data_IF_107416654303
#
_entry.id   IF_107416654303
#
_cell.length_a   1.000
_cell.length_b   1.000
_cell.length_c   1.000
_cell.angle_alpha   90.00
_cell.angle_beta   90.00
_cell.angle_gamma   90.00
#
_symmetry.space_group_name_H-M   'P 1'
#
loop_
_entity.id
_entity.type
_entity.pdbx_description
1 polymer ?
#
# COMPACT_ATOMS: atom_id res chain seq x y z
N UNK A 1 -3.41 -6.78 -18.16
CA UNK A 1 -1.95 -5.84 -18.43
C UNK A 1 -2.23 -5.32 -19.88
N UNK A 2 -2.59 -6.26 -20.97
CA UNK A 2 -2.40 -5.82 -22.05
C UNK A 2 -3.05 -4.53 -22.29
N UNK A 3 -4.12 -4.64 -21.51
CA UNK A 3 -5.66 -3.93 -21.99
C UNK A 3 -5.30 -2.03 -21.35
N UNK A 4 -4.19 -2.75 -20.29
CA UNK A 4 -3.59 -1.30 -19.49
C UNK A 4 -2.66 -0.76 -20.71
N UNK A 5 -1.49 -1.44 -20.96
CA UNK A 5 -0.74 -0.89 -21.78
C UNK A 5 -1.46 -0.78 -23.33
N UNK A 6 -2.43 -0.70 -23.67
CA UNK A 6 -3.34 -0.75 -25.22
C UNK A 6 -3.68 0.42 -24.84
N UNK A 7 -4.57 0.66 -23.70
CA UNK A 7 -5.28 1.88 -23.52
C UNK A 7 -4.15 3.56 -22.68
N UNK A 8 -3.47 3.28 -22.03
CA UNK A 8 -2.97 4.33 -21.34
C UNK A 8 -1.07 4.43 -22.26
N UNK A 9 -0.69 3.32 -22.55
CA UNK A 9 0.17 3.29 -23.76
C UNK A 9 1.58 4.15 -22.92
N UNK A 10 1.36 3.83 -21.54
CA UNK A 10 2.73 3.89 -20.53
C UNK A 10 3.24 2.63 -20.03
N UNK A 11 4.15 2.89 -19.19
CA UNK A 11 4.64 2.24 -18.15
C UNK A 11 4.23 2.45 -16.70
N UNK A 12 4.14 0.75 -16.26
CA UNK A 12 2.99 0.53 -15.31
C UNK A 12 4.12 0.59 -13.55
N UNK A 13 3.89 1.37 -13.18
CA UNK A 13 3.86 1.18 -11.66
C UNK A 13 2.93 0.41 -10.89
N UNK A 14 2.93 -0.77 -10.05
CA UNK A 14 1.89 -1.78 -9.62
C UNK A 14 2.43 -1.63 -8.36
N UNK A 15 0.88 -1.46 -7.31
CA UNK A 15 1.51 -2.11 -5.70
C UNK A 15 0.28 -3.24 -6.15
N UNK A 16 0.89 -4.70 -5.04
CA UNK A 16 -0.33 -5.54 -5.77
C UNK A 16 -1.18 -5.13 -4.70
N UNK A 17 -2.83 -6.42 -4.97
CA UNK A 17 -3.15 -5.62 -3.27
C UNK A 17 -3.39 -7.51 -2.69
N UNK A 18 -4.23 -7.30 -1.94
CA UNK A 18 -3.99 -8.85 -0.89
C UNK A 18 -5.34 -9.87 -2.22
N UNK A 19 -5.79 -9.44 -2.96
CA UNK A 19 -6.59 -10.19 -4.20
C UNK A 19 -5.73 -10.47 -5.53
N UNK A 20 -4.72 -10.20 -5.50
CA UNK A 20 -3.90 -10.85 -6.28
C UNK A 20 -3.11 -12.26 -5.46
N UNK A 21 -2.41 -11.71 -4.15
CA UNK A 21 -2.12 -12.92 -3.08
C UNK A 21 -2.82 -14.26 -2.77
N UNK A 22 -4.28 -13.40 -2.43
CA UNK A 22 -5.34 -14.72 -2.60
C UNK A 22 -5.94 -15.34 -3.87
N UNK A 23 -5.26 -16.55 -3.56
CA UNK A 23 -5.70 -17.63 -4.56
C UNK A 23 -7.17 -17.64 -4.94
N UNK A 24 -7.87 -17.60 -3.85
CA UNK A 24 -9.42 -17.86 -4.06
C UNK A 24 -9.92 -17.12 -2.83
N UNK A 25 -10.38 -15.95 -3.01
CA UNK A 25 -10.93 -14.94 -1.71
C UNK A 25 -12.25 -16.01 -0.94
N UNK A 26 -12.84 -16.66 -1.54
CA UNK A 26 -13.99 -17.11 -1.32
C UNK A 26 -13.93 -18.57 -0.20
N UNK A 27 -12.42 -18.95 -1.13
CA UNK A 27 -12.67 -20.69 -0.89
C UNK A 27 -11.72 -21.39 -0.04
N UNK A 28 -10.63 -20.43 -0.03
CA UNK A 28 -9.29 -20.86 0.96
C UNK A 28 -9.12 -19.86 2.47
N UNK A 29 -8.81 -19.93 3.07
CA UNK A 29 -8.50 -19.31 4.10
C UNK A 29 -6.67 -18.80 3.63
N UNK A 30 -6.81 -17.31 3.06
CA UNK A 30 -5.34 -16.87 2.93
C UNK A 30 -4.70 -16.76 4.15
N UNK A 31 -3.67 -17.43 3.83
CA UNK A 31 -2.48 -18.08 5.30
C UNK A 31 -1.82 -15.96 5.43
N UNK A 32 -1.96 -15.53 6.26
CA UNK A 32 -1.42 -14.13 6.17
C UNK A 32 0.38 -14.61 6.71
N UNK A 33 0.68 -15.49 5.83
CA UNK A 33 2.19 -15.81 6.62
C UNK A 33 3.03 -15.32 5.51
N UNK A 34 4.55 -14.95 5.56
CA UNK A 34 5.58 -14.81 4.68
C UNK A 34 5.63 -15.76 3.67
N UNK A 35 5.48 -17.19 4.13
CA UNK A 35 5.71 -18.52 2.86
C UNK A 35 5.01 -18.59 1.71
N UNK A 36 3.72 -18.05 2.74
CA UNK A 36 2.43 -18.00 1.70
C UNK A 36 2.25 -16.96 0.53
N UNK A 37 2.82 -15.53 0.75
CA UNK A 37 3.06 -14.81 0.57
C UNK A 37 4.41 -14.74 -0.72
N UNK A 38 5.78 -15.71 -0.42
CA UNK A 38 6.47 -15.95 -1.03
C UNK A 38 6.06 -16.94 -2.55
N UNK A 39 5.32 -18.04 -2.06
CA UNK A 39 4.98 -18.95 -2.81
C UNK A 39 4.07 -18.32 -4.04
N UNK A 40 3.09 -17.38 -3.62
CA UNK A 40 2.16 -16.58 -4.68
C UNK A 40 2.74 -15.42 -5.50
N UNK A 41 4.37 -14.70 -4.99
CA UNK A 41 5.02 -14.12 -5.57
C UNK A 41 5.38 -14.68 -6.89
N UNK A 42 6.37 -16.11 -6.99
CA UNK A 42 6.71 -17.01 -8.06
C UNK A 42 5.71 -16.61 -8.94
N UNK A 43 4.12 -17.04 -8.57
CA UNK A 43 3.47 -17.32 -9.65
C UNK A 43 2.98 -15.77 -10.42
N UNK A 44 2.71 -14.64 -9.57
CA UNK A 44 2.76 -13.51 -10.09
C UNK A 44 3.69 -13.00 -10.72
N UNK A 45 4.84 -13.30 -10.14
CA UNK A 45 6.36 -12.59 -11.15
C UNK A 45 6.09 -12.87 -12.50
N UNK A 46 5.24 -14.20 -13.30
CA UNK A 46 5.13 -14.55 -14.72
C UNK A 46 3.87 -13.72 -15.41
N UNK A 47 3.18 -13.13 -14.49
CA UNK A 47 2.04 -11.95 -15.18
C UNK A 47 3.09 -10.36 -15.23
N UNK A 48 3.03 -10.28 -13.83
CA UNK A 48 3.83 -8.78 -13.40
C UNK A 48 5.22 -8.20 -13.91
N UNK A 49 5.57 -7.39 -15.06
CA UNK A 49 7.12 -6.91 -15.21
C UNK A 49 7.64 -6.47 -14.87
N UNK A 50 7.44 -6.46 -13.26
CA UNK A 50 8.15 -5.92 -11.92
C UNK A 50 8.43 -6.30 -11.12
N UNK A 51 9.24 -5.92 -10.20
CA UNK A 51 9.69 -6.86 -8.83
C UNK A 51 8.35 -6.22 -7.74
N UNK A 52 7.95 -7.45 -7.40
CA UNK A 52 6.49 -7.23 -6.46
C UNK A 52 6.83 -6.62 -5.20
N UNK A 53 8.06 -6.92 -5.15
CA UNK A 53 8.46 -6.82 -3.32
C UNK A 53 8.59 -5.38 -3.56
N UNK A 54 9.11 -4.71 -3.90
CA UNK A 54 9.29 -3.78 -4.19
C UNK A 54 10.25 -3.44 -5.46
N UNK A 55 9.88 -2.20 -6.06
CA UNK A 55 10.00 -1.74 -7.38
C UNK A 55 10.37 0.00 -7.94
N UNK A 56 10.97 0.36 -8.15
CA UNK A 56 11.33 1.67 -7.86
C UNK A 56 11.32 2.62 -9.42
N UNK A 57 10.94 3.56 -9.61
CA UNK A 57 11.26 4.68 -11.19
C UNK A 57 11.47 5.82 -10.84
N UNK A 58 12.67 6.54 -11.78
CA UNK A 58 12.18 8.03 -11.29
C UNK A 58 11.61 8.62 -12.96
N UNK A 59 10.92 9.35 -12.29
CA UNK A 59 9.77 10.20 -13.34
C UNK A 59 9.78 11.77 -12.91
N UNK A 60 10.47 12.82 -13.92
CA UNK A 60 10.41 13.82 -14.13
C UNK A 60 11.14 14.81 -12.58
N UNK A 61 12.08 13.72 -12.00
CA UNK A 61 13.05 14.29 -10.86
C UNK A 61 12.23 13.87 -9.44
N UNK A 62 10.96 12.90 -9.55
CA UNK A 62 10.82 12.14 -8.43
C UNK A 62 10.26 10.58 -8.57
N UNK A 63 11.11 10.42 -7.36
CA UNK A 63 11.41 8.60 -7.49
C UNK A 63 9.54 8.12 -6.83
N UNK A 64 9.39 7.57 -7.49
CA UNK A 64 8.31 6.45 -7.54
C UNK A 64 8.68 5.17 -7.02
N UNK A 65 8.24 4.76 -6.20
CA UNK A 65 8.55 3.71 -5.13
C UNK A 65 7.54 2.43 -5.02
N UNK A 66 7.08 1.63 -5.66
CA UNK A 66 6.27 0.37 -5.15
C UNK A 66 6.46 -0.50 -4.36
N UNK A 67 5.34 -0.50 -3.08
CA UNK A 67 6.36 -1.61 -2.32
C UNK A 67 5.13 -2.67 -1.67
N UNK A 68 5.52 -3.47 -1.27
CA UNK A 68 4.06 -4.46 -1.01
C UNK A 68 4.04 -4.85 0.13
N UNK A 69 2.94 -3.90 0.50
CA UNK A 69 2.77 -4.18 1.70
C UNK A 69 1.44 -4.82 2.44
N UNK A 70 0.89 -6.08 1.55
CA UNK A 70 -0.18 -6.79 1.64
C UNK A 70 -0.07 -7.52 2.97
N UNK A 71 -1.35 -7.56 3.90
CA UNK A 71 -1.28 -8.75 5.22
C UNK A 71 -0.56 -7.20 6.16
N UNK A 72 -0.37 -6.27 5.41
CA UNK A 72 -0.05 -5.11 6.51
C UNK A 72 0.77 -4.83 7.18
N UNK A 73 1.77 -5.90 6.90
CA UNK A 73 3.61 -5.56 6.87
C UNK A 73 4.60 -5.66 5.76
N UNK A 74 5.36 -5.23 6.85
CA UNK A 74 6.70 -5.24 5.58
C UNK A 74 7.83 -6.15 6.08
N UNK A 75 9.11 -6.43 5.02
CA UNK A 75 10.13 -7.31 5.64
C UNK A 75 11.53 -6.88 5.16
N UNK A 76 12.31 -6.75 6.23
CA UNK A 76 13.96 -6.38 6.74
C UNK A 76 14.07 -5.71 4.83
N UNK A 77 14.24 -6.82 4.11
CA UNK A 77 14.62 -6.75 2.81
C UNK A 77 14.07 -5.77 2.33
N UNK A 78 12.78 -5.47 2.18
CA UNK A 78 11.90 -3.94 1.76
C UNK A 78 12.47 -2.97 2.54
N UNK A 79 12.42 -3.24 3.55
CA UNK A 79 12.70 -1.91 4.22
C UNK A 79 14.65 -1.60 3.76
N UNK A 80 15.40 -2.52 4.00
CA UNK A 80 16.86 -2.03 3.14
C UNK A 80 17.18 -1.29 1.88
N UNK A 81 16.24 -1.74 0.77
CA UNK A 81 15.93 -1.48 -0.24
C UNK A 81 15.32 0.04 -0.10
N UNK A 82 14.16 0.00 0.25
CA UNK A 82 13.70 1.60 0.47
C UNK A 82 14.49 2.49 1.32
N UNK A 83 15.25 2.46 1.81
CA UNK A 83 16.71 3.27 2.38
C UNK A 83 17.42 3.29 1.50
N UNK A 84 17.72 2.47 0.16
CA UNK A 84 18.72 2.68 -0.79
C UNK A 84 18.08 3.73 -1.60
N UNK A 85 16.69 3.89 -1.66
CA UNK A 85 15.81 4.57 -2.39
C UNK A 85 16.16 5.84 -2.14
N UNK A 86 15.99 6.32 -1.27
CA UNK A 86 15.90 7.44 -0.20
C UNK A 86 17.67 7.96 -0.46
N UNK A 87 18.46 7.05 0.01
CA UNK A 87 19.72 7.65 -0.34
C UNK A 87 19.63 8.44 -2.20
N UNK A 88 18.90 8.10 -3.11
CA UNK A 88 19.22 8.87 -4.35
C UNK A 88 18.80 10.24 -4.22
N UNK A 89 18.75 10.96 -2.45
CA UNK A 89 18.43 12.74 -2.53
C UNK A 89 17.05 12.76 -3.51
N UNK A 90 16.33 12.28 -3.97
CA UNK A 90 14.78 12.33 -4.96
C UNK A 90 13.63 12.83 -4.16
N UNK A 91 12.92 13.34 -4.46
CA UNK A 91 11.50 13.70 -3.76
C UNK A 91 10.57 12.28 -3.95
N UNK A 92 10.41 11.54 -2.83
CA UNK A 92 9.78 9.98 -3.25
C UNK A 92 8.31 10.03 -3.22
N UNK A 93 7.78 9.53 -3.50
CA UNK A 93 5.85 9.34 -3.76
C UNK A 93 6.02 7.32 -3.65
N UNK A 94 5.54 7.24 -2.10
CA UNK A 94 5.27 5.76 -2.32
C UNK A 94 4.23 4.94 -2.39
N UNK A 95 4.20 4.02 -3.32
CA UNK A 95 2.67 3.33 -3.45
C UNK A 95 2.37 2.20 -2.80
N UNK A 96 1.12 1.81 -2.11
CA UNK A 96 1.47 0.66 -1.64
C UNK A 96 -0.07 -0.03 -1.67
N UNK A 97 -0.55 -1.24 -1.18
CA UNK A 97 -1.93 -1.44 -1.54
C UNK A 97 -2.79 -1.04 -0.21
N UNK A 98 -2.14 -1.46 0.66
CA UNK A 98 -2.50 -1.39 2.14
C UNK A 98 -1.95 0.00 2.48
N UNK A 99 -2.81 0.98 2.85
CA UNK A 99 -2.25 2.89 3.86
C UNK A 99 -1.59 2.15 4.64
N UNK A 100 -0.57 3.07 5.56
CA UNK A 100 -0.46 3.16 6.74
C UNK A 100 -1.02 3.96 7.94
N UNK A 101 -1.50 3.45 8.75
CA UNK A 101 -1.78 3.57 9.93
C UNK A 101 -1.61 5.56 10.37
N UNK A 102 -3.02 5.78 9.97
CA UNK A 102 -3.34 7.21 10.68
C UNK A 102 -4.86 7.23 11.35
N UNK A 103 -5.17 8.17 12.27
CA UNK A 103 -6.17 8.55 13.53
C UNK A 103 -7.16 8.36 12.04
N UNK A 104 -7.33 9.57 10.96
CA UNK A 104 -7.74 10.00 10.24
C UNK A 104 -8.33 8.91 9.12
N UNK A 105 -7.39 8.45 8.85
CA UNK A 105 -7.73 7.00 7.70
C UNK A 105 -9.04 5.76 8.81
N UNK A 106 -8.27 5.61 10.01
CA UNK A 106 -8.92 4.66 10.73
C UNK A 106 -10.59 5.33 11.32
N UNK A 107 -10.68 6.69 11.67
CA UNK A 107 -12.16 7.15 11.70
C UNK A 107 -12.87 7.29 10.19
N UNK A 108 -12.50 7.60 9.01
CA UNK A 108 -12.90 7.59 7.84
C UNK A 108 -13.22 5.79 7.56
N UNK A 109 -12.53 4.84 7.68
CA UNK A 109 -12.91 3.75 7.37
C UNK A 109 -14.21 3.03 8.19
N UNK A 110 -14.22 3.05 10.14
CA UNK A 110 -14.93 2.82 10.88
C UNK A 110 -16.56 3.81 10.07
N UNK A 111 -16.53 5.04 10.01
CA UNK A 111 -17.62 5.58 9.52
C UNK A 111 -18.22 5.10 8.02
N UNK A 112 -17.19 4.56 7.22
CA UNK A 112 -17.89 4.02 5.97
C UNK A 112 -18.34 2.36 5.91
N UNK A 113 -17.59 1.66 6.78
CA UNK A 113 -17.96 0.50 7.04
C UNK A 113 -19.35 -0.23 7.75
N UNK A 114 -19.25 0.59 9.20
CA UNK A 114 -19.98 0.70 9.70
C UNK A 114 -21.78 1.55 9.05
N UNK A 115 -21.52 1.93 8.50
CA UNK A 115 -22.95 2.12 7.18
C UNK A 115 -23.09 0.99 6.64
N UNK A 116 -22.05 0.71 6.10
CA UNK A 116 -22.85 -0.84 4.99
C UNK A 116 -23.22 -1.80 5.99
N UNK A 117 -23.09 -1.66 7.59
CA UNK A 117 -23.65 -2.72 8.20
C UNK A 117 -22.93 -4.28 8.59
N UNK A 118 -21.81 -3.83 7.87
CA UNK A 118 -20.36 -4.59 8.16
C UNK A 118 -19.48 -4.46 9.20
N UNK A 119 -19.37 -5.36 10.43
CA UNK A 119 -18.35 -4.90 11.15
C UNK A 119 -17.21 -5.29 10.47
N UNK A 120 -16.26 -4.52 10.77
CA UNK A 120 -14.68 -4.34 10.63
C UNK A 120 -13.80 -5.17 10.86
N UNK A 121 -14.28 -6.87 10.70
CA UNK A 121 -13.22 -7.64 11.28
C UNK A 121 -12.16 -7.98 10.45
N UNK A 122 -12.37 -6.99 9.08
CA UNK A 122 -10.49 -7.17 8.07
C UNK A 122 -10.39 -6.38 8.37
N UNK A 123 -10.21 -5.36 8.65
CA UNK A 123 -9.60 -3.85 8.22
C UNK A 123 -8.07 -3.97 9.25
N UNK A 124 -7.35 -3.51 8.56
CA UNK A 124 -5.95 -3.22 9.15
C UNK A 124 -6.10 -2.17 10.15
N UNK A 125 -6.97 -1.97 11.20
CA UNK A 125 -6.69 -0.73 11.48
C UNK A 125 -6.87 -1.17 12.73
N UNK A 126 -5.90 -0.75 14.27
CA UNK A 126 -6.38 -1.03 15.54
C UNK A 126 -7.53 -0.74 15.67
N UNK A 127 -8.22 -2.19 16.44
CA UNK A 127 -9.49 -1.76 17.27
C UNK A 127 -9.36 -1.35 18.28
N UNK A 128 -10.49 -1.06 19.30
CA UNK A 128 -10.75 -0.46 20.19
C UNK A 128 -9.70 -0.86 21.52
N UNK A 129 -9.13 -1.73 21.39
CA UNK A 129 -7.74 -2.67 22.09
C UNK A 129 -6.24 -1.60 21.58
N UNK A 130 -6.35 -1.25 20.32
CA UNK A 130 -4.85 -1.54 19.39
C UNK A 130 -4.51 -2.13 18.71
N UNK A 131 -4.92 -3.26 18.70
CA UNK A 131 -4.95 -4.40 17.71
C UNK A 131 -5.27 -3.77 16.34
N UNK A 132 -4.29 -4.43 15.48
CA UNK A 132 -4.05 -4.07 14.32
C UNK A 132 -4.39 -5.18 13.20
N UNK A 133 -5.37 -5.19 12.27
CA UNK A 133 -6.04 -6.52 11.63
C UNK A 133 -5.55 -6.48 10.59
N UNK A 134 -4.93 -5.12 9.96
CA UNK A 134 -4.13 -5.11 8.59
C UNK A 134 -3.06 -4.29 8.37
N UNK A 135 -2.52 -3.52 9.72
CA UNK A 135 -1.25 -3.41 10.25
C UNK A 135 -0.94 -4.02 11.26
N UNK A 136 -0.12 -4.87 10.67
CA UNK A 136 1.24 -6.06 11.60
C UNK A 136 1.29 -4.74 12.99
N UNK A 137 1.92 -5.27 13.93
CA UNK A 137 2.49 -4.50 15.19
C UNK A 137 3.76 -5.49 15.33
N UNK A 138 4.61 -6.06 14.15
CA UNK A 138 5.83 -6.44 14.33
C UNK A 138 6.84 -5.41 14.40
N UNK A 139 8.15 -4.93 14.92
CA UNK A 139 8.73 -4.43 14.87
C UNK A 139 9.62 -4.21 13.42
N UNK A 140 9.72 -4.55 12.84
CA UNK A 140 9.74 -4.16 11.66
C UNK A 140 9.36 -3.44 10.63
N UNK A 141 7.82 -3.64 11.14
CA UNK A 141 6.67 -2.79 10.55
C UNK A 141 6.64 -1.61 11.01
N UNK A 142 6.47 -1.74 12.06
CA UNK A 142 6.66 -0.55 13.36
C UNK A 142 7.17 0.93 12.87
N UNK A 143 8.50 0.17 12.66
CA UNK A 143 10.02 0.47 12.63
C UNK A 143 10.14 1.57 11.48
N UNK A 144 9.47 0.86 10.47
CA UNK A 144 9.55 1.88 9.10
C UNK A 144 8.40 2.89 9.50
N UNK A 145 7.28 2.16 9.88
CA UNK A 145 6.49 3.33 9.49
C UNK A 145 6.74 4.49 10.56
N UNK A 146 7.56 4.21 11.89
CA UNK A 146 8.22 5.58 12.50
C UNK A 146 9.45 6.27 11.51
N UNK A 147 10.41 5.36 10.87
CA UNK A 147 11.24 5.71 9.88
C UNK A 147 10.89 6.61 8.35
N UNK A 148 9.54 6.36 8.43
CA UNK A 148 8.67 7.19 6.70
C UNK A 148 8.03 8.89 7.41
N UNK A 149 7.63 9.02 9.15
CA UNK A 149 7.31 9.69 9.06
C UNK A 149 8.21 10.90 9.43
N UNK A 150 9.60 10.38 9.75
CA UNK A 150 10.76 11.51 9.67
C UNK A 150 11.64 11.54 8.58
N UNK A 151 11.00 10.51 7.18
CA UNK A 151 11.86 10.66 5.98
C UNK A 151 11.43 12.12 5.50
N UNK A 152 12.38 13.20 5.47
CA UNK A 152 12.56 14.10 4.65
C UNK A 152 11.55 14.58 3.26
N UNK A 153 12.53 12.98 2.67
CA UNK A 153 12.18 12.78 0.95
C UNK A 153 10.67 12.53 0.67
N UNK A 154 9.73 11.90 1.96
CA UNK A 154 8.67 11.60 1.37
C UNK A 154 7.71 12.46 1.47
N UNK A 155 7.32 12.35 -0.16
CA UNK A 155 6.57 14.05 -0.46
C UNK A 155 4.76 13.13 -0.20
N UNK A 156 4.56 12.03 -0.62
CA UNK A 156 3.32 11.55 -0.49
C UNK A 156 3.33 9.90 -0.42
N UNK A 157 1.79 9.57 0.06
CA UNK A 157 2.05 7.95 -0.15
C UNK A 157 0.42 7.79 -0.84
N UNK A 158 0.32 6.64 -1.55
CA UNK A 158 -0.76 6.42 -2.69
C UNK A 158 -1.46 5.13 -1.96
N UNK A 159 -2.48 4.84 -1.72
CA UNK A 159 -2.74 3.47 -1.22
C UNK A 159 -4.45 2.90 -1.44
N UNK A 160 -4.60 2.21 -1.90
CA UNK A 160 -6.38 1.47 -1.66
C UNK A 160 -6.81 0.68 -0.60
N UNK A 161 -7.17 -0.68 -1.08
CA UNK A 161 -7.33 -1.19 0.08
C UNK A 161 -8.64 -1.19 0.67
N UNK A 162 -8.89 0.20 1.20
CA UNK A 162 -9.91 0.31 2.71
C UNK A 162 -11.21 0.75 1.79
N UNK A 163 -11.37 0.53 0.43
CA UNK A 163 -12.23 1.15 -0.56
C UNK A 163 -13.02 2.46 -0.06
N UNK A 164 -12.16 3.45 0.63
CA UNK A 164 -12.82 4.93 1.21
C UNK A 164 -11.74 5.91 0.10
N UNK A 165 -12.31 6.66 -0.15
CA UNK A 165 -11.58 7.94 -0.56
C UNK A 165 -10.94 8.56 0.37
N UNK A 166 -9.73 8.93 0.94
CA UNK A 166 -9.43 9.88 1.91
C UNK A 166 -7.81 10.46 1.98
N UNK A 167 -8.25 11.85 2.20
CA UNK A 167 -6.32 12.31 2.34
C UNK A 167 -6.31 13.04 3.60
N UNK A 168 -5.43 12.44 3.95
CA UNK A 168 -4.65 12.56 5.48
C UNK A 168 -3.02 13.35 5.30
N UNK A 169 -2.93 13.94 6.32
CA UNK A 169 -1.12 14.19 6.70
C UNK A 169 -0.83 13.03 7.66
N UNK A 170 0.16 12.54 6.95
CA UNK A 170 0.98 11.40 7.38
C UNK A 170 1.95 11.47 8.13
N UNK A 171 2.96 12.75 7.51
CA UNK A 171 4.43 13.39 8.61
C UNK A 171 3.94 14.84 7.94
N UNK A 172 5.11 15.73 8.88
CA UNK A 172 5.33 16.88 8.09
C UNK A 172 5.41 17.55 6.83
N UNK A 173 5.79 16.51 5.95
CA UNK A 173 6.54 16.44 4.44
C UNK A 173 5.69 16.02 3.73
N UNK A 174 4.69 14.82 3.83
CA UNK A 174 4.24 14.25 3.58
C UNK A 174 3.07 13.74 3.79
N UNK A 175 1.94 13.79 2.61
CA UNK A 175 0.24 13.57 1.89
C UNK A 175 0.42 11.98 1.94
N UNK A 176 -0.90 11.43 2.95
CA UNK A 176 -1.32 10.37 2.20
C UNK A 176 -2.79 9.74 1.87
N UNK A 177 -3.16 9.58 0.05
CA UNK A 177 -4.35 9.36 -0.31
C UNK A 177 -4.60 8.26 0.04
N UNK A 178 -5.64 7.36 0.38
CA UNK A 178 -6.23 6.53 -0.16
C UNK A 178 -7.56 6.49 -1.06
N UNK A 179 -7.40 5.69 -2.13
CA UNK A 179 -8.55 5.93 -3.21
C UNK A 179 -10.03 4.95 -2.83
N UNK A 180 -10.67 5.20 -3.39
CA UNK A 180 -12.10 4.05 -3.17
C UNK A 180 -12.23 2.90 -4.33
N UNK A 181 -12.67 2.24 -4.31
CA UNK A 181 -12.74 0.59 -5.34
C UNK A 181 -12.80 1.69 -6.30
N UNK A 182 -12.60 0.88 -7.41
CA UNK A 182 -12.20 1.43 -8.95
C UNK A 182 -13.80 0.34 -9.08
N UNK A 183 -14.50 -0.33 -8.86
CA UNK A 183 -16.09 -1.21 -8.66
C UNK A 183 -17.08 0.13 -8.34
N UNK A 184 -16.54 1.40 -7.62
CA UNK A 184 -17.28 2.04 -7.14
C UNK A 184 -17.02 3.57 -7.98
N UNK A 185 -16.34 3.15 -9.77
CA UNK A 185 -15.52 4.27 -10.52
C UNK A 185 -15.11 5.12 -9.54
N UNK A 186 -14.39 5.43 -8.25
CA UNK A 186 -13.31 6.19 -7.45
C UNK A 186 -12.08 6.01 -8.46
N UNK A 187 -11.55 7.62 -8.49
CA UNK A 187 -10.22 7.60 -9.00
C UNK A 187 -9.75 8.70 -8.38
N UNK A 188 -8.86 8.79 -8.13
CA UNK A 188 -8.09 10.10 -7.62
C UNK A 188 -6.59 10.32 -8.60
N UNK A 189 -6.95 11.62 -8.82
CA UNK A 189 -5.60 12.84 -9.77
C UNK A 189 -5.20 13.12 -8.47
N UNK A 190 -3.77 13.08 -8.70
CA UNK A 190 -2.81 13.45 -7.81
C UNK A 190 -1.46 14.57 -8.18
N UNK A 191 -1.10 15.54 -8.16
CA UNK A 191 -0.37 16.51 -8.47
C UNK A 191 0.27 16.96 -7.45
N UNK A 192 1.78 16.71 -7.94
CA UNK A 192 3.09 17.17 -7.09
C UNK A 192 3.73 18.62 -7.73
N UNK A 193 3.70 19.46 -6.51
CA UNK A 193 4.33 20.67 -7.81
C UNK A 193 5.73 20.91 -6.60
#
# INVERSE_FOLDING_TARGET
>A
LDLVKQYFGGEMLGALGNHEFSRYMWLEPSENTEAYKARSADVLAKVFPFDLRLHARVVNGVNFVTLDSVYGYVCPDQVERFRAEAKKGLPIVLCTHVPFYTDGIWRASQKFWSRAGKRFESAAIPDARGDYKIQQTDPTTRDFIAYLKKEPLLKGLLAGHLHITVRERFSPTAMQFVVGGNFLSHGQEVTFA
#
